data_IF_596260386727
#
_entry.id   IF_596260386727
#
_cell.length_a   1.000
_cell.length_b   1.000
_cell.length_c   1.000
_cell.angle_alpha   90.00
_cell.angle_beta   90.00
_cell.angle_gamma   90.00
#
_symmetry.space_group_name_H-M   'P 1'
#
loop_
_entity.id
_entity.type
_entity.pdbx_description
1 polymer ?
#
# COMPACT_ATOMS: atom_id res chain seq x y z
N UNK A 1 2.16 -0.61 27.32
CA UNK A 1 3.17 -0.31 26.51
C UNK A 1 1.75 -0.99 24.99
N UNK A 2 2.82 0.52 24.09
CA UNK A 2 1.81 0.05 22.84
C UNK A 2 2.34 -1.01 22.02
N UNK A 3 1.03 -1.35 21.69
CA UNK A 3 1.67 -2.61 20.89
C UNK A 3 2.07 -2.30 19.20
N UNK A 4 2.43 -2.54 18.48
CA UNK A 4 3.11 -2.51 17.80
C UNK A 4 1.79 -3.10 16.42
N UNK A 5 1.33 -1.76 15.75
CA UNK A 5 0.40 -1.98 15.15
C UNK A 5 0.76 -3.17 13.91
N UNK A 6 1.08 -4.43 13.57
CA UNK A 6 1.64 -4.90 12.26
C UNK A 6 0.57 -5.31 11.24
N UNK A 7 0.75 -4.27 10.21
CA UNK A 7 -0.86 -4.35 8.48
C UNK A 7 -0.58 -5.52 8.47
N UNK A 8 -2.07 -6.30 8.13
CA UNK A 8 -1.66 -7.41 7.68
C UNK A 8 -2.26 -7.31 6.17
N UNK A 9 -1.16 -7.33 5.39
CA UNK A 9 -0.63 -7.55 3.86
C UNK A 9 -1.38 -8.81 3.31
N UNK A 10 -1.60 -9.51 3.77
CA UNK A 10 -3.00 -10.54 2.97
C UNK A 10 -4.11 -10.10 2.84
N UNK A 11 -5.14 -8.71 3.21
CA UNK A 11 -5.99 -8.27 3.08
C UNK A 11 -5.82 -7.32 2.29
N UNK A 12 -5.01 -6.96 1.65
CA UNK A 12 -4.72 -5.20 1.36
C UNK A 12 -5.46 -5.05 0.20
N UNK A 13 -6.03 -6.15 -0.34
CA UNK A 13 -7.70 -5.72 -1.46
C UNK A 13 -8.74 -5.70 -0.44
N UNK A 14 -8.70 -5.76 0.72
CA UNK A 14 -9.83 -5.15 1.24
C UNK A 14 -9.52 -3.91 1.65
N UNK A 15 -8.47 -3.51 2.11
CA UNK A 15 -8.03 -2.03 2.32
C UNK A 15 -8.23 -1.16 1.32
N UNK A 16 -7.76 -1.70 0.29
CA UNK A 16 -8.06 -0.55 -0.94
C UNK A 16 -9.41 -0.56 -1.36
N UNK A 17 -9.89 -1.29 -1.57
CA UNK A 17 -11.25 -1.61 -1.36
C UNK A 17 -12.29 -0.26 -0.66
N UNK A 18 -12.03 -0.89 0.67
CA UNK A 18 -12.63 0.28 1.75
C UNK A 18 -12.18 1.61 1.50
N UNK A 19 -10.83 1.82 0.83
CA UNK A 19 -10.58 3.55 0.27
C UNK A 19 -11.41 4.04 -1.12
N UNK A 20 -12.30 2.98 -1.86
CA UNK A 20 -12.73 3.39 -2.58
C UNK A 20 -12.11 3.53 -3.85
N UNK A 21 -11.04 2.94 -3.76
CA UNK A 21 -10.05 3.07 -5.18
C UNK A 21 -9.75 1.57 -5.75
N UNK A 22 -9.84 1.90 -7.00
CA UNK A 22 -9.07 0.61 -7.75
C UNK A 22 -7.79 -0.21 -7.75
N UNK A 23 -7.33 -0.71 -8.22
CA UNK A 23 -6.30 -1.19 -8.49
C UNK A 23 -5.15 -0.56 -9.13
N UNK A 24 -5.77 0.51 -9.94
CA UNK A 24 -4.36 1.08 -10.90
C UNK A 24 -4.49 2.39 -9.45
N UNK A 25 -5.44 3.05 -9.22
CA UNK A 25 -5.51 3.92 -8.93
C UNK A 25 -4.35 3.67 -7.19
N UNK A 26 -4.94 2.49 -6.34
CA UNK A 26 -4.46 2.74 -5.02
C UNK A 26 -2.64 2.03 -5.19
N UNK A 27 -2.61 1.06 -6.31
CA UNK A 27 -0.90 0.64 -6.22
C UNK A 27 0.12 1.67 -7.18
N UNK A 28 -0.53 2.54 -8.50
CA UNK A 28 0.21 3.55 -8.58
C UNK A 28 0.63 4.73 -7.63
N UNK A 29 -0.29 5.06 -6.64
CA UNK A 29 0.51 6.09 -5.52
C UNK A 29 1.82 5.10 -5.19
N UNK A 30 2.33 4.03 -4.99
CA UNK A 30 3.42 3.58 -4.27
C UNK A 30 3.84 3.30 -5.79
N UNK A 31 3.69 3.73 -7.00
CA UNK A 31 5.22 3.78 -7.81
C UNK A 31 5.30 2.33 -8.31
N UNK A 32 3.32 1.32 -8.65
CA UNK A 32 3.62 0.39 -8.54
C UNK A 32 2.87 0.15 -9.40
N UNK A 33 2.95 -1.01 -10.79
CA UNK A 33 1.88 -1.04 -11.78
C UNK A 33 1.09 -1.74 -11.20
N UNK A 34 -0.37 -1.93 -11.85
CA UNK A 34 -1.24 -2.13 -11.64
C UNK A 34 -1.31 -3.95 -11.38
N UNK A 35 -0.50 -4.27 -12.77
CA UNK A 35 -0.33 -5.48 -12.90
C UNK A 35 0.71 -6.41 -11.69
N UNK A 36 1.55 -5.68 -11.29
CA UNK A 36 2.38 -5.80 -10.27
C UNK A 36 1.53 -5.87 -8.77
N UNK A 37 0.46 -4.91 -8.97
CA UNK A 37 -0.48 -4.76 -7.35
C UNK A 37 -1.47 -5.91 -7.70
N UNK A 38 -1.92 -6.44 -8.80
CA UNK A 38 -2.46 -7.53 -8.83
C UNK A 38 -2.08 -8.56 -8.10
N UNK A 39 -0.79 -8.61 -8.65
CA UNK A 39 -0.19 -10.19 -8.17
C UNK A 39 -0.09 -10.01 -6.46
N UNK A 40 0.49 -9.05 -6.15
CA UNK A 40 -0.07 -8.62 -4.41
C UNK A 40 -0.63 -8.98 -3.73
N UNK A 41 -2.13 -8.87 -4.35
CA UNK A 41 -3.39 -8.91 -3.78
C UNK A 41 -4.03 -10.45 -3.90
N UNK A 42 -3.27 -11.11 -5.13
CA UNK A 42 -3.16 -12.48 -5.45
C UNK A 42 -2.79 -13.19 -4.75
N UNK A 43 -1.07 -12.55 -3.59
CA UNK A 43 -1.08 -13.31 -2.39
C UNK A 43 0.46 -13.56 -2.83
N UNK A 44 1.04 -12.78 -3.66
CA UNK A 44 2.70 -12.74 -3.94
C UNK A 44 3.08 -12.02 -3.08
N UNK A 45 4.26 -12.32 -2.43
CA UNK A 45 5.25 -11.53 -1.24
C UNK A 45 5.03 -10.06 -1.63
N UNK A 46 5.07 -9.25 -0.61
CA UNK A 46 5.12 -7.18 -1.12
C UNK A 46 6.76 -7.66 -0.56
N UNK A 47 7.58 -6.91 -1.48
CA UNK A 47 9.13 -6.49 -0.51
C UNK A 47 9.18 -5.70 -0.06
N UNK A 48 10.25 -6.26 0.93
CA UNK A 48 10.57 -5.04 2.12
C UNK A 48 9.74 -3.48 1.78
N UNK A 49 10.92 -3.04 0.69
CA UNK A 49 10.89 -1.68 0.90
C UNK A 49 9.14 -1.41 0.75
N UNK A 50 8.70 -1.63 -0.16
CA UNK A 50 7.03 -1.81 -0.07
C UNK A 50 6.34 -1.76 1.00
N UNK A 51 6.78 -2.76 1.71
CA UNK A 51 5.64 -3.28 2.81
C UNK A 51 6.00 -1.76 3.95
N UNK A 52 6.86 -1.81 3.76
CA UNK A 52 7.42 -0.40 5.14
C UNK A 52 6.82 0.61 4.06
N UNK A 53 7.13 1.23 2.81
CA UNK A 53 6.09 2.23 2.65
C UNK A 53 4.28 2.16 2.65
N UNK A 54 3.83 1.43 2.32
CA UNK A 54 2.73 1.06 2.85
C UNK A 54 2.42 1.18 3.96
N UNK A 55 3.24 0.50 4.88
CA UNK A 55 2.79 0.63 6.25
C UNK A 55 2.75 2.05 6.62
N UNK A 56 3.83 2.98 6.51
CA UNK A 56 4.23 4.78 6.68
C UNK A 56 2.78 5.12 6.41
N UNK A 57 2.17 5.05 5.11
CA UNK A 57 0.82 5.62 4.12
C UNK A 57 -0.72 4.92 4.86
N UNK A 58 -0.76 3.99 5.48
CA UNK A 58 -1.61 3.16 5.55
C UNK A 58 -1.69 3.44 7.14
N UNK A 59 -0.37 3.68 7.81
CA UNK A 59 -1.00 4.24 9.09
C UNK A 59 -0.67 5.93 9.74
N UNK A 60 -0.72 6.55 8.15
CA UNK A 60 -1.03 7.76 8.70
C UNK A 60 0.22 9.13 8.78
N UNK A 61 1.52 8.53 8.69
CA UNK A 61 2.63 9.24 8.99
C UNK A 61 2.77 9.28 7.29
N UNK A 62 2.28 9.03 6.89
CA UNK A 62 2.70 10.05 4.79
C UNK A 62 1.39 10.15 4.60
N UNK A 63 1.61 10.92 3.99
CA UNK A 63 0.06 12.45 3.35
C UNK A 63 0.25 11.40 2.12
N UNK A 64 -0.86 11.64 1.53
CA UNK A 64 -1.17 11.23 -0.39
C UNK A 64 0.14 12.67 -1.09
N UNK A 65 0.33 13.51 -0.66
CA UNK A 65 0.99 14.46 -0.89
C UNK A 65 2.58 14.04 -1.20
N UNK A 66 2.63 13.45 0.50
CA UNK A 66 4.08 12.85 0.32
C UNK A 66 4.63 11.68 -0.86
N UNK A 67 3.32 10.90 -1.02
CA UNK A 67 3.36 9.89 -1.80
C UNK A 67 3.81 10.33 -3.50
N UNK A 68 2.73 11.61 -3.56
CA UNK A 68 3.32 11.76 -4.86
C UNK A 68 4.14 12.70 -4.92
N UNK A 69 4.93 13.21 -3.95
CA UNK A 69 6.20 13.99 -4.61
C UNK A 69 7.49 12.90 -4.70
N UNK A 70 6.98 12.15 -3.49
CA UNK A 70 8.22 10.54 -4.05
C UNK A 70 8.06 10.03 -5.09
N UNK A 71 7.15 9.70 -5.21
CA UNK A 71 7.18 8.90 -7.12
C UNK A 71 7.19 9.56 -8.23
N UNK A 72 7.15 11.30 -8.19
CA UNK A 72 7.65 11.72 -9.27
C UNK A 72 8.59 11.63 -10.28
#
# INVERSE_FOLDING_TARGET
MARKQKLDFSNIAHTRKKQGLNQAEFWTRYGVTQSGGSRYESGRNIPKPLAILLWLHLSGKLTDQDLADAVK
#
